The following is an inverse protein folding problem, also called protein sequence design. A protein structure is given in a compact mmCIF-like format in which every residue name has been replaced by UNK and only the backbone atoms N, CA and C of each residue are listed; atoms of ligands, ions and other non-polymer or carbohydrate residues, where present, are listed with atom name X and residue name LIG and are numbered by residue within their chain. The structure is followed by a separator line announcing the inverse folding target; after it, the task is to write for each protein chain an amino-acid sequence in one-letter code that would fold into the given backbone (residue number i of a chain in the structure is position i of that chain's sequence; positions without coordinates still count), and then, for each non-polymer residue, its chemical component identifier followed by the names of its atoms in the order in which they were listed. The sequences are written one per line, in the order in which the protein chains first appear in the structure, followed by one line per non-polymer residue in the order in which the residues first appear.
data_IF_267095336386
#
_entry.id   IF_267095336386
#
_cell.length_a   1.000
_cell.length_b   1.000
_cell.length_c   1.000
_cell.angle_alpha   90.00
_cell.angle_beta   90.00
_cell.angle_gamma   90.00
#
_symmetry.space_group_name_H-M   'P 1'
#
loop_
_entity.id
_entity.type
_entity.pdbx_description
1 polymer ?
#
# COMPACT_ATOMS: atom_id res chain seq x y z
N UNK A 1 38.08 25.58 -0.36
CA UNK A 1 36.11 25.71 0.35
C UNK A 1 35.35 25.82 -0.29
N UNK A 2 34.94 25.51 -1.14
CA UNK A 2 33.83 26.52 -1.53
C UNK A 2 32.63 26.11 -0.70
N UNK A 3 31.76 27.42 -0.11
CA UNK A 3 30.69 26.78 0.66
C UNK A 3 29.86 27.25 -0.13
N UNK A 4 28.75 26.75 -0.75
CA UNK A 4 27.41 26.79 -1.25
C UNK A 4 26.55 27.12 -0.17
N UNK A 5 25.98 28.52 -0.40
CA UNK A 5 24.47 28.96 -0.49
C UNK A 5 23.53 28.02 0.30
N UNK A 6 22.75 27.58 1.26
CA UNK A 6 21.85 26.75 1.41
C UNK A 6 20.28 27.18 -0.01
N UNK A 7 20.35 27.58 -0.12
CA UNK A 7 19.11 27.82 -1.13
C UNK A 7 19.81 27.19 -2.47
N UNK A 8 21.16 27.19 -2.69
CA UNK A 8 21.33 26.74 -3.91
C UNK A 8 21.77 25.51 -3.83
N UNK A 9 21.75 24.42 -2.93
CA UNK A 9 21.89 23.00 -2.74
C UNK A 9 20.15 22.81 -2.74
N UNK A 10 19.39 23.27 -1.99
CA UNK A 10 17.74 23.28 -2.01
C UNK A 10 17.13 23.54 -3.70
N UNK A 11 17.99 24.23 -4.26
CA UNK A 11 17.27 24.27 -5.84
C UNK A 11 18.46 23.31 -6.53
N UNK A 12 19.28 23.11 -6.22
CA UNK A 12 19.81 21.47 -6.88
C UNK A 12 19.37 20.19 -6.48
N UNK A 13 18.54 19.91 -5.58
CA UNK A 13 18.01 18.97 -4.71
C UNK A 13 17.07 19.31 -5.75
N UNK A 14 15.87 19.81 -5.89
CA UNK A 14 14.84 20.48 -6.37
C UNK A 14 15.17 19.30 -7.77
N UNK A 15 15.50 20.40 -8.32
CA UNK A 15 16.24 19.90 -9.82
C UNK A 15 16.47 18.49 -9.95
N UNK A 16 17.32 17.94 -9.32
CA UNK A 16 17.84 16.35 -9.23
C UNK A 16 16.40 15.65 -8.95
N UNK A 17 15.58 15.71 -8.30
CA UNK A 17 14.33 15.41 -8.09
C UNK A 17 13.00 15.49 -9.18
N UNK A 18 13.31 16.63 -9.82
CA UNK A 18 12.33 16.45 -10.85
C UNK A 18 13.03 15.65 -12.04
N UNK A 19 14.28 15.65 -12.33
CA UNK A 19 14.69 14.59 -13.41
C UNK A 19 14.58 13.50 -12.92
N UNK A 20 15.04 12.87 -12.00
CA UNK A 20 14.12 11.60 -11.03
C UNK A 20 13.11 11.27 -11.45
N UNK A 21 11.64 11.87 -10.89
CA UNK A 21 11.04 11.99 -11.30
C UNK A 21 9.96 11.48 -12.70
N UNK A 22 10.55 12.23 -13.94
CA UNK A 22 10.92 12.33 -15.05
C UNK A 22 11.45 10.84 -15.33
N UNK A 23 12.28 10.60 -15.09
CA UNK A 23 13.00 9.24 -15.57
C UNK A 23 12.32 8.34 -14.71
N UNK A 24 11.31 7.94 -13.75
CA UNK A 24 10.58 7.29 -13.24
C UNK A 24 9.67 7.25 -14.06
N UNK A 25 8.96 8.15 -14.53
CA UNK A 25 7.44 8.78 -15.13
C UNK A 25 7.92 7.83 -16.57
N UNK A 26 8.98 8.09 -17.00
CA UNK A 26 8.96 7.26 -18.42
C UNK A 26 9.59 5.50 -18.57
N UNK A 27 9.80 5.45 -16.90
CA UNK A 27 10.22 4.05 -16.63
C UNK A 27 9.12 3.49 -16.53
N UNK A 28 8.40 3.75 -15.70
CA UNK A 28 6.69 3.26 -15.39
C UNK A 28 5.90 3.08 -16.61
N UNK A 29 5.82 3.91 -17.11
CA UNK A 29 5.21 4.17 -18.98
C UNK A 29 5.82 3.10 -19.20
N UNK A 30 6.61 2.64 -19.99
CA UNK A 30 7.18 1.92 -20.75
C UNK A 30 7.18 0.73 -19.94
N UNK A 31 7.49 0.19 -19.00
CA UNK A 31 6.52 -0.99 -18.15
C UNK A 31 5.69 -1.53 -17.97
N UNK A 32 4.42 -0.04 -17.78
CA UNK A 32 3.18 -0.14 -17.23
C UNK A 32 1.96 0.18 -17.98
N UNK A 33 2.48 0.75 -18.99
CA UNK A 33 1.60 1.49 -19.76
C UNK A 33 0.11 1.19 -19.86
N UNK A 34 -0.08 -0.22 -19.88
CA UNK A 34 -1.88 -0.68 -19.52
C UNK A 34 -2.55 0.17 -18.33
N UNK A 35 -1.71 -0.05 -17.27
CA UNK A 35 -2.06 0.46 -16.03
C UNK A 35 -2.44 1.96 -15.88
N UNK A 36 -1.15 2.87 -16.45
CA UNK A 36 -0.92 3.94 -16.27
C UNK A 36 -1.52 4.92 -17.07
N UNK A 37 -1.90 4.42 -18.55
CA UNK A 37 -2.93 4.78 -19.61
C UNK A 37 -4.08 6.00 -18.85
N UNK A 38 -4.72 5.24 -18.14
CA UNK A 38 -5.92 6.19 -17.36
C UNK A 38 -5.41 7.16 -16.47
N UNK A 39 -4.04 7.49 -16.16
CA UNK A 39 -3.37 8.28 -15.51
C UNK A 39 -2.83 9.20 -16.46
N UNK A 40 -2.81 10.74 -15.73
CA UNK A 40 -2.30 11.54 -17.02
C UNK A 40 -0.66 11.54 -16.45
N UNK A 41 -0.06 12.81 -16.76
CA UNK A 41 1.54 12.73 -16.34
C UNK A 41 1.50 13.22 -15.24
N UNK A 42 0.69 14.18 -14.63
CA UNK A 42 0.74 15.02 -13.49
C UNK A 42 0.61 13.98 -12.07
N UNK A 43 -0.58 13.09 -12.89
CA UNK A 43 -0.88 12.40 -11.66
C UNK A 43 0.11 10.83 -11.42
N UNK A 44 1.06 10.78 -11.90
CA UNK A 44 2.22 9.33 -12.15
C UNK A 44 3.23 10.43 -11.63
N UNK A 45 3.74 12.05 -12.10
CA UNK A 45 4.96 12.19 -11.42
C UNK A 45 4.80 12.68 -9.93
N UNK A 46 3.00 13.01 -9.28
CA UNK A 46 2.72 13.01 -7.98
C UNK A 46 2.54 11.80 -7.07
N UNK A 47 2.36 10.54 -7.93
CA UNK A 47 2.67 9.30 -7.36
C UNK A 47 4.33 8.91 -6.99
N UNK A 48 5.18 9.43 -7.88
CA UNK A 48 6.42 9.21 -7.71
C UNK A 48 7.26 10.18 -6.76
N UNK A 49 6.57 11.36 -6.50
CA UNK A 49 6.84 12.05 -5.33
C UNK A 49 6.55 11.31 -4.19
N UNK A 50 5.39 11.15 -4.00
CA UNK A 50 4.51 10.22 -3.07
C UNK A 50 5.87 8.82 -2.59
N UNK A 51 5.95 8.45 -3.76
CA UNK A 51 6.89 6.99 -3.43
C UNK A 51 8.44 7.03 -3.48
N UNK A 52 8.99 8.38 -3.35
CA UNK A 52 9.93 8.55 -2.81
C UNK A 52 10.07 8.93 -1.45
N UNK A 53 8.95 9.72 -1.05
CA UNK A 53 8.85 10.67 0.38
C UNK A 53 8.37 8.84 1.24
N UNK A 54 7.62 8.02 1.04
CA UNK A 54 7.17 6.50 1.43
C UNK A 54 8.69 6.15 1.10
N UNK A 55 9.45 5.53 0.60
CA UNK A 55 10.57 5.06 0.20
C UNK A 55 11.34 5.53 1.67
N UNK A 56 11.67 6.77 1.36
CA UNK A 56 12.79 7.35 2.34
C UNK A 56 12.29 7.07 3.65
N UNK A 57 11.03 7.03 4.15
CA UNK A 57 10.40 7.12 5.39
C UNK A 57 10.64 5.50 5.91
N UNK A 58 10.83 4.45 4.87
CA UNK A 58 11.47 3.23 4.68
C UNK A 58 12.71 2.62 5.20
N UNK A 59 13.78 4.00 4.74
CA UNK A 59 14.47 3.58 4.58
C UNK A 59 15.68 3.35 3.32
N UNK A 60 14.64 3.75 2.54
CA UNK A 60 15.35 3.72 0.80
C UNK A 60 15.91 4.88 0.42
N UNK A 61 17.19 4.47 0.45
CA UNK A 61 18.47 5.35 -0.30
C UNK A 61 19.02 5.83 -1.44
N UNK A 62 18.88 4.86 -2.36
CA UNK A 62 19.42 4.93 -3.37
C UNK A 62 18.30 4.48 -4.53
N UNK A 63 18.45 5.51 -5.68
CA UNK A 63 17.45 5.64 -7.18
C UNK A 63 17.26 4.34 -7.15
N UNK A 64 17.89 3.53 -7.49
CA UNK A 64 17.44 2.21 -7.90
C UNK A 64 16.38 1.40 -6.90
N UNK A 65 16.59 1.73 -5.47
CA UNK A 65 15.63 0.82 -5.05
C UNK A 65 14.34 1.58 -4.78
N UNK A 66 14.52 3.06 -4.92
CA UNK A 66 12.96 3.64 -5.16
C UNK A 66 12.45 3.34 -6.76
N UNK A 67 12.86 3.03 -7.27
CA UNK A 67 11.84 2.98 -9.10
C UNK A 67 11.93 1.32 -9.16
N UNK A 68 12.17 0.38 -8.19
CA UNK A 68 12.23 -0.57 -7.87
C UNK A 68 10.68 -0.96 -7.23
N UNK A 69 11.00 -0.22 -5.57
CA UNK A 69 9.35 -0.22 -4.98
C UNK A 69 8.11 0.60 -6.09
N UNK A 70 8.90 1.92 -6.69
CA UNK A 70 7.64 2.20 -7.64
C UNK A 70 7.09 1.32 -8.49
N UNK A 71 8.16 0.50 -9.41
CA UNK A 71 7.04 -0.64 -10.27
C UNK A 71 6.33 -1.62 -9.53
N UNK A 72 7.00 -1.78 -8.23
CA UNK A 72 5.80 -2.56 -7.09
C UNK A 72 4.46 -2.31 -6.66
N UNK A 73 4.65 -0.73 -6.35
CA UNK A 73 3.62 0.33 -6.05
C UNK A 73 2.31 0.20 -7.56
N UNK A 74 3.19 0.02 -8.85
CA UNK A 74 2.20 0.28 -9.96
C UNK A 74 1.00 -1.18 -9.88
N UNK A 75 1.40 -2.07 -8.74
CA UNK A 75 0.43 -3.35 -8.90
C UNK A 75 0.02 -3.53 -7.95
N UNK A 76 0.72 -3.18 -6.56
CA UNK A 76 0.23 -3.70 -4.96
C UNK A 76 -0.64 -2.61 -4.60
N UNK A 77 -0.29 -1.01 -4.99
CA UNK A 77 -0.52 0.20 -4.41
C UNK A 77 0.74 0.92 -3.83
N UNK A 78 0.80 2.38 -3.82
CA UNK A 78 1.78 2.78 -2.81
C UNK A 78 2.22 2.39 -1.67
N UNK A 79 1.00 1.99 -0.96
CA UNK A 79 0.88 1.86 0.44
C UNK A 79 1.20 0.47 0.62
N UNK A 80 2.10 -0.26 -0.07
CA UNK A 80 2.08 -1.83 0.17
C UNK A 80 3.34 -2.29 1.35
N UNK A 81 3.92 -1.34 2.00
CA UNK A 81 4.49 -1.69 3.34
C UNK A 81 3.16 -1.34 4.63
N UNK A 82 2.35 -0.59 4.73
CA UNK A 82 0.95 -1.07 5.51
C UNK A 82 -0.10 -2.02 5.22
N UNK A 83 0.12 -2.62 3.44
CA UNK A 83 -0.65 -3.59 2.98
C UNK A 83 -0.36 -5.13 3.50
N UNK A 84 -1.28 -5.71 4.30
CA UNK A 84 -1.03 -7.24 4.66
C UNK A 84 -1.02 -8.08 3.56
N UNK A 85 -1.55 -7.56 2.58
CA UNK A 85 -1.33 -8.85 1.48
C UNK A 85 0.35 -8.60 0.37
N UNK A 86 0.63 -7.82 1.47
CA UNK A 86 2.11 -7.69 0.44
C UNK A 86 2.97 -8.00 1.58
N UNK A 87 2.79 -8.55 2.39
CA UNK A 87 4.09 -8.97 3.81
C UNK A 87 4.79 -9.93 2.92
N UNK A 88 4.32 -10.69 2.08
CA UNK A 88 5.37 -11.76 1.17
C UNK A 88 6.23 -11.18 0.22
N UNK A 89 6.48 -10.02 0.11
CA UNK A 89 7.26 -9.44 -0.74
C UNK A 89 8.53 -8.64 0.26
N UNK A 90 8.68 -9.10 1.14
CA UNK A 90 9.32 -7.86 1.98
C UNK A 90 10.69 -8.92 3.37
N UNK A 91 10.04 -10.71 3.05
CA UNK A 91 10.22 -11.53 4.22
C UNK A 91 10.27 -12.85 3.00
N UNK A 92 11.78 -13.16 3.23
CA UNK A 92 12.38 -14.53 2.40
C UNK A 92 11.47 -15.66 2.88
N UNK A 93 11.01 -15.73 4.62
CA UNK A 93 9.88 -16.61 4.58
C UNK A 93 8.77 -15.25 5.32
N UNK A 94 7.41 -15.90 5.02
CA UNK A 94 6.33 -15.01 5.90
C UNK A 94 6.54 -16.05 7.23
N UNK A 95 6.99 -15.83 8.24
CA UNK A 95 7.08 -15.67 9.65
C UNK A 95 6.39 -14.74 10.29
N UNK A 96 5.60 -15.65 10.62
CA UNK A 96 4.27 -14.56 11.91
C UNK A 96 5.48 -13.97 13.23
N UNK A 97 6.29 -14.33 13.35
CA UNK A 97 7.58 -14.40 14.36
C UNK A 97 8.50 -13.03 14.03
N UNK A 98 8.87 -13.01 12.48
CA UNK A 98 9.69 -11.87 12.36
C UNK A 98 9.38 -11.01 11.64
N UNK A 99 8.04 -10.33 12.12
CA UNK A 99 7.45 -8.81 11.41
C UNK A 99 8.42 -7.72 12.39
N UNK A 100 8.88 -7.51 13.17
CA UNK A 100 9.53 -7.17 14.18
C UNK A 100 10.99 -6.45 13.79
N UNK A 101 11.35 -6.36 12.68
CA UNK A 101 12.71 -5.62 12.07
C UNK A 101 11.68 -5.30 10.44
N UNK A 102 11.45 -3.92 10.52
CA UNK A 102 11.02 -3.77 8.77
C UNK A 102 12.05 -3.31 7.50
N UNK A 103 13.36 -3.95 7.93
CA UNK A 103 14.14 -3.19 6.93
C UNK A 103 15.24 -4.51 6.33
N UNK A 104 14.67 -5.58 5.87
CA UNK A 104 14.91 -6.58 5.35
C UNK A 104 14.29 -6.22 4.45
N UNK A 105 13.92 -4.79 3.19
CA UNK A 105 13.75 -5.07 1.67
C UNK A 105 15.19 -5.37 1.30
N UNK A 106 14.88 -6.54 0.84
CA UNK A 106 16.16 -7.20 -0.19
C UNK A 106 15.39 -7.14 -1.36
N UNK A 107 16.25 -6.25 -2.15
CA UNK A 107 15.82 -6.08 -3.35
C UNK A 107 15.88 -7.72 -4.24
N UNK A 108 16.69 -8.67 -3.85
CA UNK A 108 16.97 -9.72 -4.58
C UNK A 108 15.69 -10.95 -4.05
N UNK A 109 15.01 -10.63 -2.72
CA UNK A 109 13.82 -11.18 -2.18
C UNK A 109 12.73 -10.98 -3.28
N UNK A 110 12.26 -9.39 -3.05
CA UNK A 110 11.63 -9.20 -4.30
C UNK A 110 11.70 -9.62 -5.70
N UNK A 111 12.70 -9.17 -6.33
CA UNK A 111 13.15 -9.70 -7.76
C UNK A 111 12.41 -10.95 -7.72
N UNK A 112 12.89 -11.88 -6.76
CA UNK A 112 13.27 -13.14 -6.51
C UNK A 112 11.29 -14.10 -7.02
N UNK A 113 11.13 -13.38 -5.75
CA UNK A 113 9.40 -13.41 -5.82
C UNK A 113 8.55 -12.89 -6.64
N UNK A 114 8.91 -11.19 -7.53
CA UNK A 114 7.92 -11.01 -8.89
C UNK A 114 8.54 -11.97 -9.87
N UNK A 115 9.51 -12.21 -9.91
CA UNK A 115 10.55 -13.73 -11.21
C UNK A 115 9.00 -14.54 -11.41
N UNK A 116 8.95 -14.96 -10.07
CA UNK A 116 7.48 -16.27 -10.08
C UNK A 116 6.35 -15.82 -10.23
N UNK A 117 5.52 -14.65 -10.27
CA UNK A 117 4.31 -14.36 -10.34
C UNK A 117 3.89 -13.99 -11.66
N UNK A 118 3.74 -15.34 -12.89
CA UNK A 118 3.10 -15.26 -14.29
C UNK A 118 1.80 -14.64 -13.74
N UNK A 119 1.20 -14.35 -14.11
CA UNK A 119 -0.07 -13.51 -14.08
C UNK A 119 -0.65 -12.64 -13.23
N UNK A 120 0.18 -11.43 -12.34
CA UNK A 120 -0.90 -10.94 -11.01
C UNK A 120 -0.55 -9.45 -11.87
N UNK A 121 0.31 -9.57 -12.63
CA UNK A 121 0.24 -8.29 -13.93
C UNK A 121 -0.50 -8.57 -15.10
N UNK A 122 -1.73 -8.67 -14.88
CA UNK A 122 -2.38 -8.80 -16.22
C UNK A 122 -2.75 -7.72 -16.85
N UNK A 123 -2.98 -7.60 -18.02
CA UNK A 123 -2.51 -6.70 -19.64
C UNK A 123 -3.57 -5.11 -19.05
N UNK A 124 -4.68 -5.57 -17.89
CA UNK A 124 -5.13 -4.25 -17.80
C UNK A 124 -5.94 -4.64 -16.87
N UNK A 125 -5.55 -3.85 -15.54
CA UNK A 125 -5.91 -4.24 -14.32
C UNK A 125 -7.17 -3.48 -13.81
N UNK A 126 -7.57 -2.54 -15.22
CA UNK A 126 -8.80 -2.12 -14.89
C UNK A 126 -10.28 -2.87 -15.66
N UNK A 127 -9.67 -3.82 -16.58
CA UNK A 127 -10.53 -4.25 -17.68
C UNK A 127 -11.54 -5.58 -16.19
N UNK A 128 -12.11 -5.21 -16.40
CA UNK A 128 -13.54 -6.67 -15.97
C UNK A 128 -13.68 -5.87 -14.03
N UNK A 129 -12.70 -4.61 -13.86
CA UNK A 129 -12.76 -4.82 -11.90
C UNK A 129 -14.43 -4.45 -11.64
N UNK A 130 -15.23 -3.90 -12.60
CA UNK A 130 -16.66 -3.35 -12.01
C UNK A 130 -17.40 -4.57 -11.94
N UNK A 131 -16.95 -5.68 -12.88
CA UNK A 131 -17.74 -6.76 -12.64
C UNK A 131 -17.30 -7.69 -11.94
N UNK A 132 -16.22 -7.65 -11.80
CA UNK A 132 -15.80 -8.62 -10.77
C UNK A 132 -16.12 -8.16 -9.10
N UNK A 133 -16.12 -6.38 -8.71
CA UNK A 133 -16.68 -5.80 -7.80
C UNK A 133 -18.16 -6.04 -7.54
N UNK A 134 -19.19 -5.95 -8.81
CA UNK A 134 -20.46 -6.24 -8.45
C UNK A 134 -20.62 -7.36 -8.22
N UNK A 135 -20.50 -8.71 -8.91
CA UNK A 135 -19.92 -9.96 -8.67
C UNK A 135 -19.76 -9.63 -6.80
N UNK A 136 -18.62 -9.43 -6.51
CA UNK A 136 -18.32 -9.56 -5.11
C UNK A 136 -19.54 -9.17 -4.43
N UNK A 137 -20.16 -7.57 -4.42
CA UNK A 137 -21.34 -7.70 -4.31
C UNK A 137 -22.47 -8.46 -3.99
N UNK A 138 -22.58 -9.21 -5.13
CA UNK A 138 -23.91 -9.94 -4.92
C UNK A 138 -23.61 -11.37 -4.16
N UNK A 139 -22.68 -11.61 -3.89
CA UNK A 139 -22.20 -12.68 -2.70
C UNK A 139 -21.88 -12.20 -1.60
N UNK A 140 -21.61 -11.14 -1.37
CA UNK A 140 -21.77 -9.74 0.27
C UNK A 140 -22.59 -9.74 0.05
N UNK A 141 -23.67 -9.73 -0.25
CA UNK A 141 -25.49 -9.24 -0.54
C UNK A 141 -26.37 -10.26 -1.00
N UNK A 142 -26.31 -11.54 -0.36
CA UNK A 142 -27.68 -12.36 -0.88
C UNK A 142 -28.77 -11.96 -0.71
N UNK A 143 -29.69 -11.93 -1.59
CA UNK A 143 -31.23 -11.07 -1.66
C UNK A 143 -31.96 -10.57 -0.63
N UNK A 144 -32.10 -9.71 -0.26
CA UNK A 144 -32.38 -8.79 1.03
C UNK A 144 -33.10 -9.06 1.85
N UNK A 145 -33.74 -10.41 1.79
CA UNK A 145 -34.92 -11.58 2.32
C UNK A 145 -34.24 -12.18 3.89
N UNK A 146 -32.67 -12.24 3.47
CA UNK A 146 -32.23 -12.81 4.46
C UNK A 146 -31.39 -12.13 5.51
N UNK A 147 -31.70 -11.18 6.45
CA UNK A 147 -31.56 -10.34 7.58
C UNK A 147 -30.50 -10.96 8.59
N UNK A 148 -29.41 -11.77 8.02
CA UNK A 148 -28.34 -12.18 8.92
C UNK A 148 -27.35 -11.47 9.18
N UNK A 149 -26.53 -11.86 9.78
CA UNK A 149 -25.25 -10.44 10.58
C UNK A 149 -23.93 -11.25 8.86
N UNK A 150 -23.88 -10.20 8.43
CA UNK A 150 -22.83 -10.23 7.23
C UNK A 150 -22.22 -10.88 7.51
N UNK A 151 -21.58 -12.14 7.27
CA UNK A 151 -20.53 -13.25 7.42
C UNK A 151 -19.08 -12.36 6.72
N UNK A 152 -17.97 -12.99 7.82
CA UNK A 152 -16.45 -12.30 7.43
C UNK A 152 -16.19 -13.66 6.59
N UNK A 153 -17.20 -14.50 6.16
CA UNK A 153 -16.76 -15.76 5.40
C UNK A 153 -17.15 -15.17 4.03
N UNK A 154 -18.41 -14.80 3.87
CA UNK A 154 -18.98 -14.65 2.67
C UNK A 154 -17.69 -13.71 1.87
N UNK A 155 -16.94 -12.23 2.37
CA UNK A 155 -16.26 -11.21 2.38
C UNK A 155 -15.29 -12.03 1.87
N UNK A 156 -14.36 -13.05 2.73
CA UNK A 156 -13.30 -14.07 2.28
C UNK A 156 -13.35 -13.86 1.15
N UNK A 157 -14.84 -15.36 0.97
CA UNK A 157 -15.27 -15.92 -0.43
C UNK A 157 -14.95 -14.74 -1.59
N UNK A 158 -15.46 -13.57 -1.39
CA UNK A 158 -15.95 -12.55 -2.41
C UNK A 158 -14.33 -12.33 -3.10
N UNK A 159 -13.37 -12.03 -1.99
CA UNK A 159 -12.16 -11.57 -1.90
C UNK A 159 -11.47 -12.06 -3.00
N UNK A 160 -10.82 -13.57 -2.55
CA UNK A 160 -10.39 -14.56 -2.49
C UNK A 160 -10.90 -14.89 -4.39
N UNK A 161 -12.36 -15.19 -4.73
CA UNK A 161 -12.59 -15.05 -6.29
C UNK A 161 -12.50 -14.01 -6.96
N UNK A 162 -12.20 -12.96 -6.40
CA UNK A 162 -12.29 -11.51 -7.59
C UNK A 162 -10.75 -11.65 -7.80
N UNK A 163 -9.80 -12.46 -7.52
CA UNK A 163 -8.29 -12.39 -7.90
C UNK A 163 -7.40 -13.50 -7.22
N UNK A 164 -8.07 -14.52 -7.73
CA UNK A 164 -7.41 -15.89 -7.77
C UNK A 164 -6.05 -15.96 -8.33
N UNK A 165 -5.20 -15.23 -8.76
CA UNK A 165 -4.19 -15.02 -8.93
C UNK A 165 -3.08 -14.73 -7.65
N UNK A 166 -3.93 -13.17 -7.04
CA UNK A 166 -3.78 -12.85 -5.54
C UNK A 166 -3.91 -13.86 -4.88
N UNK A 167 -5.02 -14.53 -4.64
CA UNK A 167 -4.65 -15.70 -3.49
C UNK A 167 -3.91 -16.57 -4.27
N UNK A 168 -2.97 -17.05 -4.41
CA UNK A 168 -1.90 -17.82 -4.34
C UNK A 168 -0.90 -17.26 -3.59
N UNK A 169 -0.79 -16.27 -3.32
CA UNK A 169 0.31 -15.31 -2.69
C UNK A 169 -0.22 -14.48 -0.64
N UNK A 170 -1.59 -14.93 -0.62
CA UNK A 170 -2.06 -14.03 0.43
C UNK A 170 -2.50 -15.11 1.29
N UNK A 171 -2.05 -15.72 2.22
CA UNK A 171 -2.44 -16.54 3.37
C UNK A 171 -3.56 -16.30 3.88
N UNK A 172 -4.69 -17.29 4.51
CA UNK A 172 -5.68 -16.84 5.16
C UNK A 172 -5.79 -15.69 6.66
N UNK A 173 -4.36 -16.07 7.34
CA UNK A 173 -4.11 -14.60 8.25
C UNK A 173 -4.40 -13.52 7.44
N UNK A 174 -3.28 -13.46 6.51
CA UNK A 174 -3.52 -12.56 5.94
C UNK A 174 -4.59 -11.73 5.31
N UNK A 175 -5.81 -12.41 4.87
CA UNK A 175 -6.83 -11.59 4.34
C UNK A 175 -7.84 -11.16 5.19
N UNK A 176 -7.79 -12.04 6.65
CA UNK A 176 -8.05 -11.72 8.19
C UNK A 176 -7.49 -10.32 8.34
N UNK A 177 -6.03 -9.92 8.49
CA UNK A 177 -5.48 -8.53 8.68
C UNK A 177 -5.76 -7.43 7.78
N UNK A 178 -6.14 -7.85 6.43
CA UNK A 178 -6.43 -7.10 5.50
C UNK A 178 -8.00 -6.57 5.88
N UNK A 179 -8.52 -7.21 6.06
CA UNK A 179 -10.24 -7.21 6.33
C UNK A 179 -9.73 -5.83 7.29
N UNK A 180 -9.28 -6.27 8.23
CA UNK A 180 -9.42 -5.35 9.60
C UNK A 180 -8.74 -4.10 8.94
N UNK A 181 -8.10 -4.26 8.81
CA UNK A 181 -7.18 -2.77 7.84
C UNK A 181 -8.08 -2.18 6.75
N UNK A 182 -8.68 -2.82 5.58
CA UNK A 182 -9.49 -1.77 5.04
C UNK A 182 -10.63 -1.81 5.72
N UNK A 183 -11.47 -2.25 6.97
CA UNK A 183 -12.37 -1.68 7.76
C UNK A 183 -11.86 -0.58 8.28
N UNK A 184 -11.54 -0.19 8.88
CA UNK A 184 -10.49 0.73 9.82
C UNK A 184 -10.15 1.91 8.77
N UNK A 185 -9.54 1.55 7.34
CA UNK A 185 -9.88 2.86 6.64
C UNK A 185 -11.15 3.32 6.22
N UNK A 186 -11.80 2.64 5.70
CA UNK A 186 -13.36 2.73 5.49
C UNK A 186 -14.20 3.50 6.98
N UNK A 187 -14.00 2.84 7.53
CA UNK A 187 -14.42 3.77 8.74
C UNK A 187 -13.91 5.11 9.14
N UNK A 188 -12.40 5.39 8.91
CA UNK A 188 -11.50 6.82 9.13
C UNK A 188 -12.43 8.02 7.95
N UNK A 189 -12.80 7.00 7.08
CA UNK A 189 -13.13 7.94 5.46
C UNK A 189 -14.90 7.99 6.09
N UNK A 190 -15.23 7.86 6.84
CA UNK A 190 -16.87 8.15 7.41
C UNK A 190 -18.15 6.99 6.27
N UNK A 191 -17.06 5.97 6.00
CA UNK A 191 -17.86 4.81 4.69
C UNK A 191 -18.58 3.99 5.95
N UNK A 192 -19.87 3.82 5.06
CA UNK A 192 -21.03 2.77 6.02
C UNK A 192 -21.62 1.78 4.92
N UNK A 193 -22.63 0.99 5.63
CA UNK A 193 -23.47 -0.05 4.76
C UNK A 193 -22.34 -0.70 3.41
N UNK A 194 -23.21 -0.06 2.47
CA UNK A 194 -22.88 -0.57 1.28
C UNK A 194 -21.08 0.16 0.65
N UNK A 195 -21.57 1.47 1.10
CA UNK A 195 -20.16 1.69 0.64
C UNK A 195 -18.63 1.36 1.19
N UNK A 196 -18.55 0.98 2.26
CA UNK A 196 -17.93 0.32 3.27
C UNK A 196 -17.46 -0.85 2.83
N UNK A 197 -18.53 -2.24 2.73
CA UNK A 197 -18.24 -2.97 1.38
C UNK A 197 -17.55 -2.80 0.31
N UNK A 198 -18.07 -2.07 -0.64
CA UNK A 198 -17.25 -1.83 -1.57
C UNK A 198 -16.09 -0.87 -1.39
N UNK A 199 -15.37 0.08 -0.64
CA UNK A 199 -14.65 0.63 -0.16
C UNK A 199 -13.58 -1.27 -0.14
N UNK A 200 -14.04 -1.93 0.92
CA UNK A 200 -13.24 -2.94 1.19
C UNK A 200 -12.98 -4.04 -0.31
N UNK A 201 -13.57 -4.08 -1.39
CA UNK A 201 -13.58 -4.83 -2.80
C UNK A 201 -12.73 -4.07 -3.52
N UNK A 202 -13.08 -2.75 -3.47
CA UNK A 202 -11.64 -1.91 -4.27
C UNK A 202 -10.39 -1.67 -3.48
N UNK A 203 -10.46 -1.42 -2.57
CA UNK A 203 -9.30 -1.68 -1.45
C UNK A 203 -8.47 -3.31 -2.06
N UNK A 204 -9.31 -4.04 -2.07
CA UNK A 204 -8.57 -5.61 -2.78
C UNK A 204 -7.59 -5.74 -3.71
N UNK A 205 -8.39 -4.90 -4.53
CA UNK A 205 -7.79 -4.57 -5.98
C UNK A 205 -6.71 -3.57 -6.46
N UNK A 206 -6.95 -2.63 -5.25
CA UNK A 206 -5.37 -1.57 -5.65
C UNK A 206 -4.99 -0.64 -4.33
N UNK A 207 -5.17 -1.31 -3.12
CA UNK A 207 -4.30 -0.86 -2.24
C UNK A 207 -5.10 -0.45 -0.58
N UNK A 208 -4.67 -0.73 0.30
CA UNK A 208 -5.57 -0.42 1.46
C UNK A 208 -6.12 0.92 1.67
N UNK A 209 -5.25 1.70 0.83
CA UNK A 209 -5.34 3.31 0.97
C UNK A 209 -5.53 4.02 -0.53
N UNK A 210 -6.11 3.30 -1.16
CA UNK A 210 -5.97 3.40 -2.95
C UNK A 210 -6.74 4.92 -3.02
N UNK A 211 -7.29 5.00 -2.14
CA UNK A 211 -7.97 6.93 -2.22
C UNK A 211 -7.20 7.76 -2.09
N UNK A 212 -5.94 8.02 -1.47
CA UNK A 212 -5.01 8.46 -1.33
C UNK A 212 -3.81 8.62 -2.50
N UNK A 213 -3.98 7.12 -3.41
CA UNK A 213 -3.13 6.65 -4.04
C UNK A 213 -3.25 7.54 -5.57
N UNK A 214 -1.95 8.56 -6.03
CA UNK A 214 -2.76 8.90 -6.80
C UNK A 214 -2.51 8.32 -8.87
N UNK A 215 -2.20 7.25 -8.44
CA UNK A 215 -2.24 6.35 -9.56
C UNK A 215 -3.74 5.47 -9.34
N UNK A 216 -4.53 5.51 -8.86
CA UNK A 216 -5.68 5.17 -7.85
C UNK A 216 -7.00 6.10 -8.46
N UNK A 217 -6.55 7.13 -8.47
CA UNK A 217 -8.03 8.56 -8.64
C UNK A 217 -8.90 8.12 -9.69
N UNK A 218 -8.55 6.83 -11.03
CA UNK A 218 -9.82 6.81 -11.65
C UNK A 218 -10.54 5.79 -10.69
N UNK A 219 -9.83 4.80 -10.05
CA UNK A 219 -10.73 3.89 -9.09
C UNK A 219 -11.70 4.87 -7.93
N UNK A 220 -11.57 5.82 -7.56
CA UNK A 220 -11.99 6.45 -6.60
C UNK A 220 -13.67 6.58 -6.89
N UNK A 221 -13.81 7.11 -8.25
CA UNK A 221 -14.81 7.48 -9.08
C UNK A 221 -16.14 6.40 -8.46
N UNK A 222 -15.59 4.84 -8.71
CA UNK A 222 -16.52 3.88 -8.31
C UNK A 222 -17.05 3.92 -7.06
N UNK A 223 -16.40 4.64 -5.94
CA UNK A 223 -17.03 4.17 -4.44
C UNK A 223 -18.07 5.31 -4.90
N UNK A 224 -18.33 6.20 -5.18
CA UNK A 224 -19.63 6.99 -5.13
C UNK A 224 -20.45 6.37 -6.61
N UNK A 225 -20.54 5.77 -7.31
CA UNK A 225 -21.14 5.27 -8.75
C UNK A 225 -22.50 4.19 -8.59
N UNK A 226 -22.92 3.93 -7.13
CA UNK A 226 -23.80 3.63 -7.07
C UNK A 226 -24.90 4.20 -6.18
N UNK A 227 -26.05 3.95 -6.61
CA UNK A 227 -26.88 5.59 -5.48
C UNK A 227 -27.45 6.36 -6.78
N UNK A 228 -28.51 6.51 -7.16
CA UNK A 228 -29.02 7.04 -8.19
C UNK A 228 -29.12 8.73 -7.50
N UNK A 229 -28.17 9.32 -6.56
CA UNK A 229 -28.12 10.35 -5.86
C UNK A 229 -27.14 11.35 -6.28
N UNK A 230 -28.30 11.85 -7.20
CA UNK A 230 -27.08 13.45 -8.06
C UNK A 230 -26.70 14.08 -7.22
N UNK A 231 -26.26 13.91 -5.79
CA UNK A 231 -25.96 15.61 -4.97
C UNK A 231 -24.77 14.81 -3.58
N UNK A 232 -23.71 13.95 -3.91
CA UNK A 232 -22.64 14.23 -3.30
C UNK A 232 -21.34 14.92 -3.93
N UNK A 233 -21.95 16.43 -3.13
CA UNK A 233 -20.51 17.54 -3.21
C UNK A 233 -19.15 16.62 -3.31
N UNK A 234 -18.21 17.84 -3.38
CA UNK A 234 -17.14 17.46 -4.02
C UNK A 234 -16.39 16.91 -2.25
N UNK A 235 -16.03 15.98 -2.22
CA UNK A 235 -15.13 15.27 -0.96
C UNK A 235 -13.85 16.51 -1.03
N UNK A 236 -14.39 17.53 -0.23
CA UNK A 236 -13.00 18.62 -0.12
C UNK A 236 -12.39 18.40 1.40
N UNK A 237 -12.03 16.97 1.59
CA UNK A 237 -11.58 16.81 2.67
C UNK A 237 -10.28 16.22 2.71
N UNK A 238 -9.99 15.46 1.60
CA UNK A 238 -8.97 14.14 1.35
C UNK A 238 -7.47 15.49 0.83
N UNK A 239 -7.69 16.46 1.44
CA UNK A 239 -5.56 17.25 1.34
C UNK A 239 -5.11 15.75 1.77
N UNK A 240 -3.58 15.81 1.24
CA UNK A 240 -2.64 15.14 1.61
C UNK A 240 -2.60 15.55 3.22
N UNK A 241 -2.50 14.76 4.13
CA UNK A 241 -2.43 15.20 5.73
C UNK A 241 -0.98 14.77 5.27
N UNK A 242 0.06 16.21 5.42
CA UNK A 242 1.65 16.31 6.34
C UNK A 242 1.28 15.25 6.96
N UNK A 243 2.31 14.05 6.27
CA UNK A 243 3.09 13.03 7.35
C UNK A 243 3.85 13.89 8.33
N UNK A 244 3.35 14.15 9.14
CA UNK A 244 4.28 15.54 10.21
C UNK A 244 4.85 14.38 10.53
N UNK A 245 6.11 14.76 11.20
CA UNK A 245 7.67 13.84 11.71
C UNK A 245 7.49 13.62 12.98
N UNK A 246 7.17 12.32 12.80
CA UNK A 246 7.43 11.20 13.92
C UNK A 246 7.82 12.02 15.17
N UNK A 247 7.35 12.48 16.13
CA UNK A 247 8.10 13.32 17.22
C UNK A 247 8.91 12.76 17.83
N UNK A 248 9.71 13.59 17.73
CA UNK A 248 11.17 13.42 19.05
C UNK A 248 10.48 12.61 20.30
N UNK A 249 11.65 11.58 19.98
CA UNK A 249 11.61 10.71 21.39
C UNK A 249 13.06 11.11 22.02
N UNK A 250 12.31 12.39 23.11
CA UNK A 250 13.51 12.56 23.75
C UNK A 250 12.73 12.26 24.89
N UNK A 251 13.25 11.46 25.74
CA UNK A 251 13.11 11.22 27.55
C UNK A 251 14.10 10.23 27.91
N UNK A 252 15.23 10.97 28.28
CA UNK A 252 16.70 10.23 28.97
C UNK A 252 16.18 9.60 30.56
N UNK A 253 16.04 8.72 30.55
CA UNK A 253 15.60 7.89 31.97
C UNK A 253 17.51 8.07 32.75
N UNK A 254 17.72 8.93 33.39
CA UNK A 254 18.92 8.60 34.18
C UNK A 254 18.98 7.26 34.95
N UNK A 255 20.02 6.42 34.42
CA UNK A 255 20.32 5.11 35.15
C UNK A 255 22.31 5.56 35.68
N UNK A 256 22.10 5.13 36.99
CA UNK A 256 23.43 5.73 37.80
C UNK A 256 24.10 4.29 37.37
N UNK A 257 25.48 4.54 38.12
CA UNK A 257 26.69 2.85 37.93
C UNK A 257 25.62 2.32 39.48
N UNK A 258 25.45 1.05 38.92
CA UNK A 258 25.20 -0.03 40.30
C UNK A 258 25.97 -0.93 39.83
N UNK A 259 27.23 -1.09 40.66
CA UNK A 259 28.15 -2.10 40.90
C UNK A 259 27.49 -3.35 40.73
N UNK A 260 27.92 -4.84 40.12
CA UNK A 260 27.65 -6.11 40.52
C UNK A 260 28.04 -7.89 40.09
N UNK A 261 29.11 -8.27 40.37
CA UNK A 261 30.08 -9.41 40.04
C UNK A 261 28.61 -10.27 40.42
N UNK A 262 28.86 -11.76 39.12
CA UNK A 262 28.07 -12.89 39.36
C UNK A 262 28.50 -13.74 38.39
N UNK A 263 29.74 -14.46 37.94
CA UNK A 263 29.87 -15.47 36.98
C UNK A 263 28.66 -16.75 38.00
N UNK A 264 28.24 -17.37 37.18
CA UNK A 264 27.75 -18.77 37.73
C UNK A 264 27.87 -19.63 36.66
N UNK A 265 28.97 -20.26 36.86
CA UNK A 265 29.01 -22.12 35.84
C UNK A 265 27.87 -22.73 36.73
N UNK A 266 27.16 -23.54 35.72
CA UNK A 266 25.94 -24.43 36.71
C UNK A 266 26.17 -25.38 35.37
N UNK A 267 27.22 -26.51 35.84
CA UNK A 267 27.51 -28.25 35.32
C UNK A 267 26.13 -28.65 34.44
N UNK A 268 26.19 -29.76 33.60
CA UNK A 268 25.56 -30.56 33.43
C UNK A 268 25.56 -31.68 34.07
N UNK A 269 24.69 -32.60 33.88
CA UNK A 269 24.74 -34.35 34.07
C UNK A 269 24.59 -34.73 32.78
#
# INVERSE_FOLDING_TARGET
MVALPREQVESLRRAQCEEFAEEVEAFLRRHFEARLRPCSSDEVRAAVQLGIELGEAQGLTLRGEVRIYLACACVCGLFLFEDPRCAWMFHEQPTLGAAEAPTNFAIQTLARNVGEVTGFFVDDALAGFEEAVSAAEREVYPARDEAGPRSSAGMKRALLTMNPARARFVGAPDVDAFLHVARAQAERLGLEGEKRTRYVLLAWLFGVRFVEDPLCKPAVAFLHAKGGDEDLGPVSGLGPRSLGPGGDRASGGDLGPGSGLGVNRGERP
#
